data_IF_319289775399
#
_entry.id   IF_319289775399
#
_cell.length_a   1.000
_cell.length_b   1.000
_cell.length_c   1.000
_cell.angle_alpha   90.00
_cell.angle_beta   90.00
_cell.angle_gamma   90.00
#
_symmetry.space_group_name_H-M   'P 1'
#
loop_
_entity.id
_entity.type
_entity.pdbx_description
1 polymer ?
#
# COMPACT_ATOMS: atom_id res chain seq x y z
N UNK A 1 -4.72 1.72 14.92
CA UNK A 1 -5.71 0.37 14.79
C UNK A 1 -4.79 -0.31 14.32
N UNK A 2 -5.02 -1.74 14.53
CA UNK A 2 -4.52 -3.13 13.27
C UNK A 2 -5.85 -3.56 13.06
N UNK A 3 -5.15 -4.00 11.86
CA UNK A 3 -5.85 -4.72 10.84
C UNK A 3 -5.49 -6.33 11.12
N UNK A 4 -6.57 -6.78 11.38
CA UNK A 4 -6.11 -8.56 11.00
C UNK A 4 -6.39 -9.18 10.08
N UNK A 5 -5.15 -9.17 9.24
CA UNK A 5 -5.42 -9.71 7.71
C UNK A 5 -5.59 -11.56 7.84
N UNK A 6 -5.59 -12.00 9.15
CA UNK A 6 -6.34 -13.68 8.84
C UNK A 6 -7.80 -13.46 8.44
N UNK A 7 -8.20 -12.70 9.30
CA UNK A 7 -10.01 -12.52 9.47
C UNK A 7 -10.13 -12.14 7.80
N UNK A 8 -9.26 -11.42 6.85
CA UNK A 8 -9.74 -10.51 5.66
C UNK A 8 -8.66 -11.08 4.43
N UNK A 9 -7.92 -12.65 4.14
CA UNK A 9 -7.70 -12.62 3.09
C UNK A 9 -7.14 -12.17 2.10
N UNK A 10 -7.91 -11.47 1.80
CA UNK A 10 -7.97 -10.60 0.20
C UNK A 10 -7.92 -9.19 0.86
N UNK A 11 -7.99 -8.72 2.02
CA UNK A 11 -7.52 -7.57 2.41
C UNK A 11 -6.12 -6.79 1.98
N UNK A 12 -5.66 -5.78 1.77
CA UNK A 12 -4.58 -5.25 0.98
C UNK A 12 -4.31 -4.19 2.16
N UNK A 13 -3.12 -3.94 2.33
CA UNK A 13 -2.57 -2.99 3.40
C UNK A 13 -1.42 -2.30 2.65
N UNK A 14 -1.20 -1.06 2.26
CA UNK A 14 0.00 -0.95 1.93
C UNK A 14 0.18 0.19 3.35
N UNK A 15 1.63 0.82 3.02
CA UNK A 15 2.27 1.82 3.91
C UNK A 15 2.44 2.94 3.13
N UNK A 16 1.77 4.47 3.68
CA UNK A 16 2.01 5.53 3.33
C UNK A 16 2.56 6.74 4.16
N UNK A 17 2.79 7.54 3.96
CA UNK A 17 3.04 9.27 4.45
C UNK A 17 1.71 9.62 4.74
N UNK A 18 1.44 9.76 6.05
CA UNK A 18 -0.55 10.05 6.62
C UNK A 18 -0.56 11.83 6.21
N UNK A 19 0.39 12.28 6.03
CA UNK A 19 0.43 13.94 5.79
C UNK A 19 -0.52 14.07 3.99
N UNK A 20 -0.32 13.01 3.50
CA UNK A 20 -0.15 12.80 1.81
C UNK A 20 -1.74 12.09 1.64
N UNK A 21 -1.63 10.92 2.36
CA UNK A 21 -2.88 9.69 2.28
C UNK A 21 -3.51 9.65 3.68
N UNK A 22 -4.52 9.61 4.24
CA UNK A 22 -4.87 9.69 5.56
C UNK A 22 -4.85 7.94 5.56
N UNK A 23 -4.14 7.56 6.67
CA UNK A 23 -4.71 6.47 7.55
C UNK A 23 -6.29 5.98 7.73
N UNK A 24 -6.61 5.20 7.17
CA UNK A 24 -7.79 3.72 7.03
C UNK A 24 -8.32 4.47 5.37
N UNK A 25 -7.56 5.38 4.83
CA UNK A 25 -8.37 5.61 3.38
C UNK A 25 -8.09 4.49 2.70
N UNK A 26 -8.86 3.94 1.60
CA UNK A 26 -9.32 3.18 0.72
C UNK A 26 -8.73 3.89 -0.52
N UNK A 27 -7.75 3.01 -1.24
CA UNK A 27 -6.73 3.67 -2.77
C UNK A 27 -7.39 2.66 -3.63
N UNK A 28 -6.61 2.89 -4.46
CA UNK A 28 -6.83 2.05 -5.83
C UNK A 28 -5.23 2.83 -6.32
N UNK A 29 -4.41 1.54 -6.65
CA UNK A 29 -2.92 1.49 -6.89
C UNK A 29 -2.93 0.79 -8.09
N UNK A 30 -2.34 1.85 -9.54
CA UNK A 30 -2.35 1.14 -10.69
C UNK A 30 -1.26 -0.07 -10.79
N UNK A 31 -1.65 -1.18 -11.09
CA UNK A 31 -1.23 -1.98 -11.62
C UNK A 31 -1.25 -3.54 -10.36
N UNK A 32 -1.58 -2.40 -8.97
CA UNK A 32 -1.35 -3.20 -7.84
C UNK A 32 -2.97 -3.92 -7.35
N UNK A 33 -3.86 -3.22 -7.63
CA UNK A 33 -5.16 -2.60 -7.34
C UNK A 33 -5.64 -2.12 -5.90
N UNK A 34 -6.81 -2.64 -5.31
CA UNK A 34 -7.16 -1.65 -4.34
C UNK A 34 -6.35 -2.05 -3.26
N UNK A 35 -6.50 -1.43 -2.26
CA UNK A 35 -5.97 -1.65 -0.61
C UNK A 35 -6.12 -0.91 0.19
N UNK A 36 -6.05 -0.67 1.10
CA UNK A 36 -6.28 -0.02 2.67
C UNK A 36 -5.09 0.70 3.24
N UNK A 37 -4.74 2.16 3.41
CA UNK A 37 -3.82 2.67 3.71
C UNK A 37 -3.56 2.71 5.38
N UNK A 38 -3.05 1.11 5.41
CA UNK A 38 -3.25 0.83 6.64
C UNK A 38 -1.62 1.06 7.94
N UNK A 39 -0.60 1.42 7.04
CA UNK A 39 0.53 1.12 7.85
C UNK A 39 1.43 2.53 7.19
N UNK A 40 2.40 2.86 8.00
CA UNK A 40 3.43 4.06 7.89
C UNK A 40 4.68 2.92 8.11
N UNK A 41 5.86 4.03 7.24
CA UNK A 41 7.49 3.65 7.40
C UNK A 41 7.86 4.80 7.45
N UNK A 42 9.43 4.55 7.91
CA UNK A 42 10.38 6.15 8.22
C UNK A 42 10.80 6.09 7.24
N UNK A 43 11.11 5.56 5.78
CA UNK A 43 11.70 5.77 4.44
C UNK A 43 10.41 5.98 3.73
N UNK A 44 9.05 6.08 4.54
CA UNK A 44 7.45 6.17 3.39
C UNK A 44 7.05 7.54 3.39
N UNK A 45 7.80 8.42 2.78
CA UNK A 45 7.48 9.70 3.16
C UNK A 45 7.52 11.08 1.47
N UNK A 46 6.51 11.83 1.88
CA UNK A 46 5.87 12.22 0.75
C UNK A 46 5.08 11.21 -0.12
N UNK A 47 4.93 11.97 -1.63
CA UNK A 47 4.47 10.94 -2.53
C UNK A 47 5.15 9.27 -2.93
N UNK A 48 5.42 8.81 -1.63
CA UNK A 48 5.81 7.50 -1.58
C UNK A 48 5.09 6.38 -1.06
N UNK A 49 4.92 5.31 -1.93
CA UNK A 49 4.27 4.30 -0.97
C UNK A 49 4.86 2.87 -0.68
N UNK A 50 4.40 1.58 0.14
CA UNK A 50 4.80 0.38 -0.76
C UNK A 50 4.05 -0.52 -0.26
N UNK A 51 3.96 -1.35 -1.39
CA UNK A 51 3.12 -2.40 -1.11
C UNK A 51 3.60 -4.16 -1.17
N UNK A 52 2.95 -5.13 -0.16
CA UNK A 52 3.36 -5.94 -0.22
C UNK A 52 3.21 -6.91 -1.42
N UNK A 53 4.09 -7.18 -1.50
CA UNK A 53 4.11 -8.63 -2.74
C UNK A 53 4.23 -10.01 -2.15
N UNK A 54 3.62 -11.16 -2.37
CA UNK A 54 3.63 -12.23 -1.86
C UNK A 54 4.51 -13.45 -2.18
N UNK A 55 5.72 -12.95 -3.16
CA UNK A 55 7.32 -13.32 -3.38
C UNK A 55 7.78 -12.13 -3.16
N UNK A 56 9.34 -12.87 -3.25
CA UNK A 56 10.84 -12.07 -3.77
C UNK A 56 10.34 -12.10 -5.18
N UNK A 57 10.60 -12.87 -5.80
CA UNK A 57 10.45 -12.77 -7.15
C UNK A 57 9.44 -11.39 -7.92
N UNK A 58 7.96 -11.93 -7.33
CA UNK A 58 7.15 -10.86 -7.56
C UNK A 58 7.42 -9.17 -7.08
N UNK A 59 8.07 -9.11 -5.89
CA UNK A 59 8.64 -7.81 -5.48
C UNK A 59 10.07 -7.34 -6.48
N UNK A 60 10.58 -8.51 -6.83
CA UNK A 60 11.65 -8.41 -7.87
C UNK A 60 10.95 -7.61 -9.17
N UNK A 61 10.05 -8.21 -9.90
CA UNK A 61 9.33 -7.81 -10.65
C UNK A 61 8.58 -6.38 -11.27
N UNK A 62 8.00 -6.22 -10.05
CA UNK A 62 7.75 -5.00 -9.39
C UNK A 62 8.14 -3.91 -9.62
N UNK A 63 9.42 -3.87 -9.09
CA UNK A 63 10.35 -3.10 -8.84
C UNK A 63 10.59 -1.16 -8.30
N UNK A 64 11.15 -0.74 -8.24
CA UNK A 64 10.69 1.03 -8.16
C UNK A 64 10.21 1.29 -9.46
N UNK A 65 8.93 1.80 -9.00
CA UNK A 65 8.42 2.93 -10.23
C UNK A 65 7.49 3.85 -9.87
N UNK A 66 6.91 4.74 -10.64
CA UNK A 66 5.86 5.81 -10.22
C UNK A 66 4.66 5.28 -11.03
N UNK A 67 3.75 5.23 -9.95
CA UNK A 67 2.07 4.70 -10.47
C UNK A 67 1.18 5.14 -10.21
N UNK A 68 0.37 5.29 -10.80
CA UNK A 68 -0.85 6.56 -10.09
C UNK A 68 -1.79 5.52 -9.10
N UNK A 69 -1.75 6.71 -7.97
CA UNK A 69 -2.95 6.66 -6.97
C UNK A 69 -3.73 7.34 -6.66
N UNK A 70 -4.94 6.75 -6.75
CA UNK A 70 -6.57 7.09 -6.43
C UNK A 70 -6.75 6.98 -4.83
N UNK A 71 -7.59 7.91 -4.08
CA UNK A 71 -8.01 7.77 -2.73
C UNK A 71 -9.53 7.69 -3.42
N UNK A 72 -10.30 6.59 -3.02
CA UNK A 72 -11.43 6.18 -3.25
C UNK A 72 -12.86 6.75 -2.17
#
# INVERSE_FOLDING_TARGET
MGHDLTANPNMRIIAVDPKVIPLGSKVWVEGYGEAIAGDTGSAIKGNRIDVLMGSKSKAMNWGRQTVKVKIL
#
